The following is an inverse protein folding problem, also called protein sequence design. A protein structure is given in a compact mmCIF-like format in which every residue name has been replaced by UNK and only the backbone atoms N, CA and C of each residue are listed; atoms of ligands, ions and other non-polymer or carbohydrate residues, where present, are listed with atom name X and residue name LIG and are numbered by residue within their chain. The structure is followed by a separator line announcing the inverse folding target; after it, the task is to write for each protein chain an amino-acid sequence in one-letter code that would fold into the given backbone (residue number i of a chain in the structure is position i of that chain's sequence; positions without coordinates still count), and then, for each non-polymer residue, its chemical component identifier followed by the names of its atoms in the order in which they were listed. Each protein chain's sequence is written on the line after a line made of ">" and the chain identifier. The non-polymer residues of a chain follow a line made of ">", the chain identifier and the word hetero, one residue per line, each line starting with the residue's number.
data_IF_348280435689
#
_entry.id   IF_348280435689
#
_cell.length_a   1.000
_cell.length_b   1.000
_cell.length_c   1.000
_cell.angle_alpha   90.00
_cell.angle_beta   90.00
_cell.angle_gamma   90.00
#
_symmetry.space_group_name_H-M   'P 1'
#
loop_
_entity.id
_entity.type
_entity.pdbx_description
1 polymer ?
#
# COMPACT_ATOMS: atom_id res chain seq x y z
N UNK A 1 -19.98 6.73 -15.76
CA UNK A 1 -21.01 7.43 -15.35
C UNK A 1 -21.32 8.75 -15.62
N UNK A 2 -20.97 9.93 -15.18
CA UNK A 2 -21.26 11.13 -15.65
C UNK A 2 -21.16 11.96 -17.11
N UNK A 3 -20.29 11.20 -17.92
CA UNK A 3 -19.93 11.40 -18.88
C UNK A 3 -21.30 10.44 -19.86
N UNK A 4 -21.52 9.30 -19.66
CA UNK A 4 -22.72 8.74 -20.67
C UNK A 4 -23.72 9.17 -20.24
N UNK A 5 -24.08 9.31 -18.83
CA UNK A 5 -25.20 10.80 -18.53
C UNK A 5 -25.44 12.17 -18.96
N UNK A 6 -24.37 12.39 -20.06
CA UNK A 6 -24.39 13.77 -20.57
C UNK A 6 -24.15 14.98 -19.29
N UNK A 7 -23.81 14.56 -18.43
CA UNK A 7 -23.10 15.10 -17.43
C UNK A 7 -21.70 15.82 -17.66
N UNK A 8 -21.73 17.39 -16.66
CA UNK A 8 -20.95 17.82 -16.53
C UNK A 8 -19.75 17.55 -15.52
N UNK A 9 -18.24 17.14 -15.95
CA UNK A 9 -17.50 16.45 -15.11
C UNK A 9 -16.81 17.52 -14.03
N UNK A 10 -16.91 17.44 -12.44
CA UNK A 10 -16.44 18.63 -11.39
C UNK A 10 -15.13 18.81 -11.62
N UNK A 11 -14.53 19.95 -11.29
CA UNK A 11 -13.17 20.10 -11.36
C UNK A 11 -12.24 19.51 -10.86
N UNK A 12 -12.52 19.46 -9.51
CA UNK A 12 -12.23 18.62 -8.74
C UNK A 12 -12.07 16.93 -8.79
N UNK A 13 -12.54 16.29 -9.78
CA UNK A 13 -13.04 15.27 -10.55
C UNK A 13 -11.60 14.94 -11.66
N UNK A 14 -10.41 14.34 -10.71
CA UNK A 14 -9.30 13.45 -10.85
C UNK A 14 -9.54 12.56 -12.12
N UNK A 15 -11.16 11.74 -12.26
CA UNK A 15 -10.64 10.29 -13.42
C UNK A 15 -11.09 11.52 -14.73
N UNK A 16 -10.81 10.47 -15.62
CA UNK A 16 -11.20 10.52 -17.39
C UNK A 16 -12.04 10.16 -17.72
N UNK A 17 -12.81 10.18 -18.56
CA UNK A 17 -13.88 10.01 -18.95
C UNK A 17 -13.75 9.11 -20.33
N UNK A 18 -12.97 7.89 -20.10
CA UNK A 18 -12.41 6.57 -20.76
C UNK A 18 -13.76 6.44 -22.25
N UNK A 19 -14.89 6.48 -21.87
CA UNK A 19 -15.70 6.65 -23.25
C UNK A 19 -15.54 7.74 -24.09
N UNK A 20 -15.37 8.95 -23.81
CA UNK A 20 -15.23 9.93 -24.96
C UNK A 20 -14.29 9.57 -25.87
N UNK A 21 -15.04 10.09 -27.26
CA UNK A 21 -14.35 9.98 -28.44
C UNK A 21 -12.96 10.48 -28.65
N UNK A 22 -12.51 11.25 -28.06
CA UNK A 22 -11.25 11.97 -28.07
C UNK A 22 -10.54 11.31 -26.45
N UNK A 23 -10.98 10.16 -25.99
CA UNK A 23 -9.97 10.07 -24.69
C UNK A 23 -8.45 9.71 -24.71
N UNK A 24 -7.69 10.51 -23.56
CA UNK A 24 -6.03 10.20 -24.21
C UNK A 24 -6.07 9.33 -22.87
N UNK A 25 -5.23 7.93 -23.34
CA UNK A 25 -4.72 7.47 -22.19
C UNK A 25 -3.78 8.17 -21.20
N UNK A 26 -3.72 7.38 -20.08
CA UNK A 26 -2.71 8.15 -18.91
C UNK A 26 -1.48 7.25 -18.91
N UNK A 27 -0.24 8.00 -19.04
CA UNK A 27 1.03 7.08 -19.20
C UNK A 27 1.34 6.47 -17.88
N UNK A 28 0.56 6.92 -16.58
CA UNK A 28 0.35 6.61 -15.33
C UNK A 28 -0.92 6.18 -14.78
N UNK A 29 -0.87 5.67 -13.89
CA UNK A 29 -1.82 5.12 -12.44
C UNK A 29 -0.76 5.52 -11.16
N UNK A 30 -1.64 6.08 -10.04
CA UNK A 30 -1.50 6.35 -8.85
C UNK A 30 -1.92 5.85 -7.93
N UNK A 31 -1.89 4.98 -7.03
CA UNK A 31 -2.44 4.39 -5.81
C UNK A 31 -1.77 4.83 -4.01
N UNK A 32 -2.73 4.54 -3.45
CA UNK A 32 -2.87 5.21 -2.76
C UNK A 32 -2.72 4.32 -1.35
N UNK A 33 -2.55 4.07 -0.36
CA UNK A 33 -3.21 3.14 0.83
C UNK A 33 -2.39 3.67 2.47
N UNK A 34 -3.72 4.29 3.39
CA UNK A 34 -3.40 4.83 4.79
C UNK A 34 -3.11 3.82 5.59
N UNK A 35 -4.17 2.70 5.67
CA UNK A 35 -4.92 2.18 6.72
C UNK A 35 -5.86 1.04 6.24
N UNK A 36 -5.74 -0.24 6.58
CA UNK A 36 -7.04 -1.24 6.52
C UNK A 36 -7.71 -1.55 7.89
N UNK A 37 -8.36 -1.40 8.01
CA UNK A 37 -9.50 -1.33 9.26
C UNK A 37 -8.81 -1.33 10.41
N UNK A 38 -8.00 -1.70 11.93
CA UNK A 38 -7.03 -1.03 12.84
C UNK A 38 -5.39 -0.76 12.58
N UNK A 39 -5.27 -1.56 11.05
CA UNK A 39 -4.01 -1.83 10.63
C UNK A 39 -3.51 -0.71 9.67
N UNK A 40 -2.57 0.15 10.70
CA UNK A 40 -1.64 1.44 9.87
C UNK A 40 -1.05 0.87 8.86
N UNK A 41 -1.11 1.24 7.40
CA UNK A 41 0.28 1.14 6.83
C UNK A 41 -0.03 1.26 4.85
N UNK A 42 0.79 2.69 5.30
CA UNK A 42 0.94 4.06 4.51
C UNK A 42 2.12 3.39 3.25
N UNK A 43 1.26 3.43 2.29
CA UNK A 43 1.63 3.01 1.07
C UNK A 43 1.51 4.12 -0.61
N UNK A 44 2.82 4.12 -1.10
CA UNK A 44 2.11 4.82 -2.14
C UNK A 44 2.73 4.41 -3.29
N UNK A 45 1.97 4.43 -4.72
CA UNK A 45 2.89 4.32 -6.08
C UNK A 45 2.31 4.78 -7.30
N UNK A 46 3.24 4.92 -7.84
CA UNK A 46 3.22 5.14 -9.14
C UNK A 46 3.78 3.73 -10.38
N UNK A 47 2.84 3.51 -11.46
CA UNK A 47 2.93 2.58 -12.46
C UNK A 47 2.51 3.03 -12.95
N UNK A 48 3.72 3.27 -14.29
CA UNK A 48 4.11 3.16 -16.13
C UNK A 48 3.72 2.25 -17.01
N UNK A 49 3.91 2.36 -18.11
CA UNK A 49 3.49 1.82 -18.90
C UNK A 49 4.86 0.18 -19.05
N UNK A 50 5.58 0.97 -18.06
CA UNK A 50 6.87 -0.37 -17.96
C UNK A 50 7.17 -0.68 -16.10
N UNK A 51 7.17 0.04 -15.65
CA UNK A 51 7.82 0.09 -14.65
C UNK A 51 6.34 0.50 -13.64
N UNK A 52 6.49 -0.34 -11.92
CA UNK A 52 5.43 -0.18 -11.52
C UNK A 52 6.89 0.40 -9.93
N UNK A 53 6.45 1.78 -9.39
CA UNK A 53 7.82 1.77 -8.12
C UNK A 53 6.52 2.35 -7.30
N UNK A 54 7.16 1.86 -5.85
CA UNK A 54 6.05 1.74 -4.29
C UNK A 54 6.91 2.25 -3.71
N UNK A 55 5.98 3.21 -2.78
CA UNK A 55 7.16 3.53 -1.29
C UNK A 55 6.51 3.59 -0.22
N UNK A 56 7.00 2.80 0.86
CA UNK A 56 6.79 2.52 1.82
C UNK A 56 6.70 3.61 3.02
N UNK A 57 5.80 4.04 3.25
CA UNK A 57 6.72 4.77 4.44
C UNK A 57 6.81 4.32 6.25
N UNK A 58 6.21 3.07 6.04
CA UNK A 58 6.95 1.99 7.33
C UNK A 58 7.30 0.92 7.05
N UNK A 59 9.12 1.35 6.43
CA UNK A 59 9.05 -0.22 6.29
C UNK A 59 10.14 -1.02 7.40
N UNK A 60 10.04 -0.27 8.38
CA UNK A 60 9.93 -1.28 9.73
C UNK A 60 9.00 -2.14 10.42
N UNK A 61 8.01 -1.98 9.50
CA UNK A 61 6.86 -2.97 9.73
C UNK A 61 6.66 -4.09 8.67
N UNK A 62 6.21 -5.54 8.86
CA UNK A 62 6.38 -6.78 8.33
C UNK A 62 5.30 -6.24 6.97
N UNK A 63 5.44 -7.09 5.50
CA UNK A 63 4.51 -6.71 5.00
C UNK A 63 2.87 -7.60 5.45
N UNK A 64 3.18 -8.72 5.84
CA UNK A 64 1.70 -8.94 6.75
C UNK A 64 1.80 -8.86 8.05
N UNK A 65 1.14 -7.38 8.05
CA UNK A 65 0.86 -6.89 9.53
C UNK A 65 -0.58 -7.66 10.38
N UNK A 66 -0.58 -7.46 11.07
CA UNK A 66 -1.84 -7.80 12.26
C UNK A 66 -2.86 -7.58 11.92
N UNK A 67 -4.20 -8.13 10.92
CA UNK A 67 -5.30 -7.62 10.68
C UNK A 67 -6.40 -8.53 10.87
N UNK A 68 -7.60 -8.24 12.36
CA UNK A 68 -8.75 -9.16 12.73
C UNK A 68 -9.17 -10.12 11.54
N UNK A 69 -9.37 -8.75 10.39
CA UNK A 69 -10.32 -9.20 9.16
C UNK A 69 -9.76 -10.20 8.16
N UNK A 70 -8.44 -10.26 7.92
CA UNK A 70 -7.78 -11.14 6.86
C UNK A 70 -7.08 -12.42 8.20
N UNK A 71 -7.05 -12.09 8.90
CA UNK A 71 -6.42 -12.93 9.65
C UNK A 71 -7.03 -14.18 10.42
N UNK A 72 -8.26 -14.09 9.82
CA UNK A 72 -9.58 -15.11 10.38
C UNK A 72 -9.66 -15.71 9.04
N UNK A 73 -9.09 -15.63 7.75
CA UNK A 73 -9.01 -16.18 6.79
C UNK A 73 -8.58 -17.46 6.45
N UNK A 74 -8.90 -18.49 6.25
CA UNK A 74 -8.77 -19.65 5.81
C UNK A 74 -6.71 -20.04 5.18
N UNK A 75 -6.89 -18.69 4.41
CA UNK A 75 -5.57 -18.55 3.81
C UNK A 75 -4.82 -18.21 4.52
N UNK A 76 -4.59 -17.45 5.26
CA UNK A 76 -4.07 -16.61 6.17
C UNK A 76 -3.09 -17.59 7.39
N UNK A 77 -4.44 -18.12 8.52
CA UNK A 77 -4.45 -19.00 9.03
C UNK A 77 -3.26 -20.40 8.25
N UNK A 78 -3.48 -21.23 7.47
CA UNK A 78 -2.68 -21.61 6.90
C UNK A 78 -1.32 -21.50 6.40
N UNK A 79 -1.07 -20.12 5.68
CA UNK A 79 0.38 -19.63 5.29
C UNK A 79 0.89 -19.19 7.13
N UNK A 80 0.46 -19.14 8.42
CA UNK A 80 1.00 -18.91 9.49
C UNK A 80 1.23 -20.40 10.27
N UNK A 81 0.42 -21.60 9.62
CA UNK A 81 0.88 -22.47 10.17
C UNK A 81 2.23 -23.40 9.09
N UNK A 82 2.35 -22.87 8.06
CA UNK A 82 3.26 -23.81 7.43
C UNK A 82 4.53 -22.71 7.50
N UNK A 83 4.43 -21.13 8.09
CA UNK A 83 5.41 -20.49 8.53
C UNK A 83 6.16 -21.46 9.50
N UNK A 84 5.19 -21.24 10.47
CA UNK A 84 5.85 -22.19 11.85
C UNK A 84 6.38 -23.28 11.74
N UNK A 85 5.85 -23.63 10.44
CA UNK A 85 6.25 -25.68 10.70
C UNK A 85 7.65 -25.35 9.82
N UNK A 86 8.21 -24.16 9.15
CA UNK A 86 9.31 -24.00 8.23
C UNK A 86 8.93 -25.08 6.86
N UNK A 87 7.76 -24.83 6.31
CA UNK A 87 7.31 -25.48 5.38
C UNK A 87 7.01 -24.28 4.18
N UNK A 88 7.35 -23.41 4.00
CA UNK A 88 7.36 -22.18 3.55
C UNK A 88 8.37 -22.48 2.03
N UNK A 89 7.97 -22.17 0.99
CA UNK A 89 9.27 -21.68 -0.44
C UNK A 89 9.75 -20.45 0.30
N UNK A 90 11.25 -20.17 0.20
CA UNK A 90 11.90 -19.51 0.16
C UNK A 90 11.75 -18.66 -0.11
N UNK A 91 11.20 -18.26 -1.17
CA UNK A 91 10.17 -16.38 -1.93
C UNK A 91 9.40 -16.46 -1.01
N UNK A 92 8.25 -17.12 -0.34
CA UNK A 92 7.24 -16.61 0.21
C UNK A 92 7.79 -16.10 1.72
N UNK A 93 8.40 -17.25 2.20
CA UNK A 93 9.20 -16.99 3.75
C UNK A 93 9.45 -15.40 3.99
N UNK A 94 10.75 -15.05 2.68
CA UNK A 94 11.43 -14.34 2.86
C UNK A 94 10.46 -12.64 2.19
N UNK A 95 9.52 -13.10 1.66
CA UNK A 95 8.29 -11.70 1.79
C UNK A 95 7.68 -11.65 2.46
N UNK A 96 6.63 -12.65 2.61
CA UNK A 96 5.48 -12.23 3.47
C UNK A 96 5.79 -12.31 4.78
N UNK A 97 6.79 -12.93 5.37
CA UNK A 97 7.01 -13.38 6.85
C UNK A 97 8.18 -11.96 7.67
N UNK A 98 8.97 -11.76 6.63
CA UNK A 98 9.99 -10.48 6.40
C UNK A 98 9.43 -9.87 8.11
N UNK A 99 10.19 -8.99 9.20
CA UNK A 99 10.18 -8.36 9.84
C UNK A 99 10.02 -6.87 9.39
N UNK A 100 10.57 -6.63 8.38
CA UNK A 100 10.80 -5.60 7.72
C UNK A 100 10.96 -5.66 6.20
N UNK A 101 10.43 -4.62 5.40
CA UNK A 101 10.13 -4.41 3.89
C UNK A 101 11.09 -3.21 3.39
N UNK A 102 11.72 -2.86 2.35
CA UNK A 102 12.33 -1.93 1.38
C UNK A 102 11.55 -0.88 1.83
N UNK A 103 12.17 0.67 1.80
CA UNK A 103 11.34 1.64 1.86
C UNK A 103 11.17 1.98 0.39
N UNK A 104 11.80 1.19 -0.69
CA UNK A 104 11.14 1.67 -2.10
C UNK A 104 11.47 -0.01 -2.88
N UNK A 105 10.30 0.23 -3.55
CA UNK A 105 10.49 -0.74 -4.73
C UNK A 105 10.53 -0.35 -6.14
N UNK A 106 10.96 -1.20 -6.83
CA UNK A 106 10.93 -1.09 -8.35
C UNK A 106 10.62 -2.31 -8.91
N UNK A 107 9.81 -2.17 -10.01
CA UNK A 107 9.68 -3.59 -10.65
C UNK A 107 9.33 -3.58 -12.49
N UNK A 108 10.09 -3.77 -12.87
CA UNK A 108 10.38 -4.10 -14.25
C UNK A 108 8.58 -5.14 -14.44
N UNK A 109 7.37 -5.09 -14.29
CA UNK A 109 5.84 -5.53 -13.90
C UNK A 109 5.75 -6.28 -15.62
N UNK A 110 6.83 -5.93 -16.73
CA UNK A 110 6.87 -6.30 -18.12
C UNK A 110 7.56 -7.61 -18.15
N UNK A 111 8.92 -7.91 -17.52
CA UNK A 111 9.82 -8.45 -17.76
C UNK A 111 9.42 -9.48 -16.33
N UNK A 112 9.18 -8.85 -15.07
CA UNK A 112 8.55 -10.26 -14.07
C UNK A 112 7.16 -9.77 -13.58
N UNK A 113 6.75 -10.50 -14.25
CA UNK A 113 5.00 -9.46 -13.70
C UNK A 113 4.57 -10.45 -12.50
N UNK A 114 5.43 -11.28 -11.84
CA UNK A 114 5.17 -11.24 -10.39
C UNK A 114 5.91 -10.67 -9.47
N UNK A 115 6.98 -9.77 -10.16
CA UNK A 115 7.14 -8.39 -8.78
C UNK A 115 7.62 -8.90 -7.60
N UNK A 116 8.80 -9.85 -8.17
CA UNK A 116 9.21 -10.65 -7.02
C UNK A 116 11.14 -9.93 -7.14
N UNK A 117 11.57 -9.73 -7.97
CA UNK A 117 12.36 -8.77 -8.72
C UNK A 117 12.59 -7.36 -7.84
N UNK A 118 13.25 -6.68 -7.11
CA UNK A 118 12.85 -5.38 -7.12
C UNK A 118 14.18 -4.57 -7.17
N UNK A 119 13.77 -3.84 -8.37
CA UNK A 119 15.35 -3.29 -9.12
C UNK A 119 15.47 -1.51 -8.16
N UNK A 120 14.98 -1.71 -7.00
CA UNK A 120 15.33 -0.05 -6.26
C UNK A 120 16.84 -0.34 -5.51
N UNK A 121 17.20 -0.89 -5.68
CA UNK A 121 18.67 -1.20 -5.78
C UNK A 121 19.89 -1.02 -6.89
N UNK A 122 19.52 -1.28 -8.01
CA UNK A 122 19.92 -2.04 -8.99
C UNK A 122 20.46 -0.76 -9.46
N UNK A 123 21.87 -0.33 -9.61
CA UNK A 123 22.34 0.75 -10.26
C UNK A 123 21.90 1.26 -11.77
N UNK A 124 21.68 0.05 -12.26
CA UNK A 124 21.26 0.22 -14.20
C UNK A 124 20.12 1.50 -14.26
N UNK A 125 18.90 0.52 -13.14
CA UNK A 125 17.72 1.21 -13.01
C UNK A 125 17.43 2.84 -12.38
N UNK A 126 18.72 3.25 -11.47
CA UNK A 126 18.45 4.44 -10.71
C UNK A 126 18.05 5.65 -11.68
N UNK A 127 18.34 5.75 -12.37
CA UNK A 127 17.60 6.90 -13.52
C UNK A 127 16.01 6.52 -13.35
N UNK A 128 15.22 5.75 -13.81
CA UNK A 128 14.03 5.43 -13.53
C UNK A 128 13.44 5.27 -12.23
N UNK A 129 13.98 4.52 -11.24
CA UNK A 129 13.50 4.59 -9.86
C UNK A 129 13.29 6.44 -9.27
N UNK A 130 14.58 7.16 -9.67
CA UNK A 130 14.44 8.68 -9.15
C UNK A 130 13.50 9.59 -10.02
N UNK A 131 13.05 9.40 -11.21
CA UNK A 131 12.09 9.65 -11.83
C UNK A 131 10.55 9.43 -11.50
N UNK A 132 10.82 8.24 -11.31
CA UNK A 132 9.18 7.60 -10.49
C UNK A 132 8.86 8.41 -9.19
N UNK A 133 10.13 8.07 -9.01
CA UNK A 133 10.70 8.69 -7.51
C UNK A 133 9.78 10.27 -7.19
N UNK A 134 10.56 11.32 -8.08
CA UNK A 134 9.70 12.52 -8.63
C UNK A 134 8.10 12.93 -8.84
N UNK A 135 7.58 12.11 -9.29
CA UNK A 135 6.35 11.93 -9.84
C UNK A 135 5.97 11.72 -9.14
N UNK A 136 5.89 10.58 -7.72
CA UNK A 136 5.24 10.23 -6.93
C UNK A 136 5.29 11.74 -5.87
N UNK A 137 6.46 11.90 -6.05
CA UNK A 137 6.37 13.33 -4.74
C UNK A 137 5.54 14.41 -5.37
N UNK A 138 5.43 14.76 -6.73
CA UNK A 138 4.88 15.64 -7.46
C UNK A 138 3.37 15.72 -6.66
N UNK A 139 3.15 14.06 -7.20
CA UNK A 139 0.98 13.98 -7.09
C UNK A 139 0.75 13.99 -5.97
N UNK A 140 1.68 13.69 -4.93
CA UNK A 140 1.50 13.80 -3.52
C UNK A 140 1.33 15.35 -3.21
N UNK A 141 2.01 15.79 -3.68
CA UNK A 141 1.46 17.94 -3.42
C UNK A 141 0.51 18.89 -4.28
N UNK A 142 0.64 17.92 -5.58
CA UNK A 142 -0.57 18.47 -6.52
C UNK A 142 -2.02 17.54 -6.13
N UNK A 143 -2.14 17.14 -5.12
CA UNK A 143 -3.23 16.76 -5.26
C UNK A 143 -3.76 16.85 -3.69
N UNK A 144 -3.14 17.38 -3.33
CA UNK A 144 -2.65 17.90 -1.52
C UNK A 144 -3.59 16.39 -0.71
N UNK A 145 -2.05 15.34 -0.89
CA UNK A 145 -2.38 14.07 -0.10
C UNK A 145 -2.55 14.19 0.80
N UNK A 146 -3.75 13.49 1.86
CA UNK A 146 -3.78 13.84 3.11
C UNK A 146 -2.85 12.76 3.97
N UNK A 147 -2.61 11.66 3.44
CA UNK A 147 -1.79 10.77 4.42
C UNK A 147 -0.30 11.72 5.32
N UNK A 148 -0.20 11.43 6.42
CA UNK A 148 -0.39 10.30 7.19
C UNK A 148 -2.11 10.42 8.32
N UNK A 149 -2.23 9.50 8.75
CA UNK A 149 -3.56 9.98 9.58
C UNK A 149 -3.04 10.25 10.61
N UNK A 150 -3.70 11.32 11.45
CA UNK A 150 -2.94 11.71 12.77
C UNK A 150 -3.79 11.18 13.75
N UNK A 151 -2.75 11.10 15.04
CA UNK A 151 -3.08 9.75 16.07
C UNK A 151 -4.27 10.06 17.06
N UNK A 152 -4.76 11.37 16.78
CA UNK A 152 -6.08 11.65 17.07
C UNK A 152 -7.46 10.95 16.21
N UNK A 153 -7.18 11.18 15.08
CA UNK A 153 -8.14 10.85 14.09
C UNK A 153 -8.24 9.27 14.02
N UNK A 154 -6.97 8.58 14.17
CA UNK A 154 -7.01 7.08 14.29
C UNK A 154 -7.49 6.77 15.71
N UNK A 155 -7.23 7.61 16.89
CA UNK A 155 -8.06 7.17 18.18
C UNK A 155 -9.92 7.18 17.95
N UNK A 156 -10.27 8.23 17.48
CA UNK A 156 -11.95 8.51 16.91
C UNK A 156 -12.09 7.59 16.41
N UNK A 157 -11.31 7.15 15.08
CA UNK A 157 -11.84 5.15 14.07
C UNK A 157 -11.77 4.64 15.22
N UNK A 158 -11.12 4.30 16.11
CA UNK A 158 -10.50 2.78 16.35
C UNK A 158 -11.43 2.94 17.70
N UNK A 159 -12.30 4.12 18.60
CA UNK A 159 -13.08 3.96 19.68
C UNK A 159 -14.54 3.00 19.35
N UNK A 160 -14.58 3.07 17.70
CA UNK A 160 -15.69 1.97 17.59
C UNK A 160 -15.30 0.74 17.65
N UNK A 161 -14.32 0.01 18.03
CA UNK A 161 -13.75 -1.47 18.07
C UNK A 161 -13.75 -1.64 19.69
N UNK A 162 -12.90 -0.75 20.78
CA UNK A 162 -12.39 -0.54 21.44
C UNK A 162 -13.73 -1.07 22.78
N UNK A 163 -13.95 -2.17 23.67
CA UNK A 163 -14.67 -2.84 24.42
C UNK A 163 -16.13 -2.97 23.83
N UNK A 164 -15.83 -3.91 22.88
CA UNK A 164 -16.63 -4.73 22.15
C UNK A 164 -16.58 -6.05 22.26
N UNK A 165 -15.60 -6.62 22.84
CA UNK A 165 -15.01 -7.77 23.00
C UNK A 165 -14.68 -8.61 22.00
N UNK A 166 -13.90 -7.95 21.20
CA UNK A 166 -12.97 -8.53 20.11
C UNK A 166 -11.36 -7.90 20.51
N UNK A 167 -10.98 -9.16 21.51
CA UNK A 167 -9.56 -8.79 22.27
C UNK A 167 -8.21 -8.87 21.46
N UNK A 168 -8.49 -9.68 19.90
CA UNK A 168 -7.40 -9.30 18.70
C UNK A 168 -7.24 -7.70 18.05
N UNK A 169 -9.06 -7.52 17.79
CA UNK A 169 -8.12 -5.95 17.34
C UNK A 169 -7.84 -5.29 18.29
N UNK A 170 -8.61 -5.15 19.67
CA UNK A 170 -7.33 -4.10 20.84
C UNK A 170 -6.18 -4.15 20.48
N UNK A 171 -5.48 -5.79 21.09
CA UNK A 171 -3.90 -6.07 20.60
C UNK A 171 -3.43 -5.27 19.44
N UNK A 172 -4.29 -5.54 18.53
CA UNK A 172 -3.74 -5.05 16.91
C UNK A 172 -3.46 -3.72 16.99
N UNK A 173 -4.75 -2.90 17.62
CA UNK A 173 -4.60 -1.31 17.83
C UNK A 173 -3.59 -1.03 18.49
N UNK A 174 -3.36 -1.46 19.92
CA UNK A 174 -2.10 -1.39 20.70
C UNK A 174 -1.12 -1.55 20.26
N UNK A 175 -0.81 -1.97 19.30
CA UNK A 175 0.48 -2.47 18.32
C UNK A 175 0.82 -1.59 17.49
N UNK A 176 -0.30 -1.27 16.67
CA UNK A 176 -0.19 -0.09 16.13
C UNK A 176 0.26 1.35 16.72
N UNK A 177 -0.40 1.53 18.00
CA UNK A 177 0.05 3.05 18.65
C UNK A 177 1.42 2.56 19.07
N UNK A 178 1.40 1.14 19.19
CA UNK A 178 2.96 1.23 20.15
C UNK A 178 4.14 1.52 18.70
N UNK A 179 4.19 0.59 17.83
CA UNK A 179 5.02 1.30 16.36
C UNK A 179 5.23 2.74 15.66
N UNK A 180 3.73 3.52 16.45
CA UNK A 180 3.64 4.52 15.91
C UNK A 180 4.65 5.67 17.15
N UNK A 181 4.89 5.18 18.24
CA UNK A 181 5.10 6.18 19.25
C UNK A 181 7.27 5.46 19.36
N UNK A 182 7.09 3.85 18.40
CA UNK A 182 8.67 3.73 18.22
C UNK A 182 9.17 4.43 16.84
N UNK A 183 8.40 5.17 15.97
CA UNK A 183 8.59 5.75 14.70
C UNK A 183 8.87 4.66 13.64
N UNK A 184 8.55 3.72 13.88
CA UNK A 184 7.73 2.45 13.00
C UNK A 184 7.00 2.61 11.74
#
# INVERSE_FOLDING_TARGET
>A
TLGVAGLSLPPAMQARNILAKNYQPREEVFAARDRCDETVDRIRSVRSNRFLYIRNFYPQRPYLQPNAYKDHKSIVQSLRALHEAGKLPELTEALLFSDNRPAEELYDWKADPWQTNNLAADLAHRETLEALRARLDRWIVETNDHGPESETMYDSDMKVYLGKGNPEVEKNIALMKQWAREGK
#
